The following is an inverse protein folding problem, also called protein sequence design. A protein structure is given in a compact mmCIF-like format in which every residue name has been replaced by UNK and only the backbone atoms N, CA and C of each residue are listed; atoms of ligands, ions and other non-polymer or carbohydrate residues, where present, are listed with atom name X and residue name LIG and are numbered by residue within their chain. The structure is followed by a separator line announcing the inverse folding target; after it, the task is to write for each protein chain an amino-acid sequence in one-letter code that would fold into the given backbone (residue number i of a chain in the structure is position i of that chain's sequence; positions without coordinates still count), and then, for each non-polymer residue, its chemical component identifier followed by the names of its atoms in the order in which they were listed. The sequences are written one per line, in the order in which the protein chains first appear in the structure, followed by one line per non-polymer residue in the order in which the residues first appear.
data_IF_891224878674
#
_entry.id   IF_891224878674
#
_cell.length_a   1.000
_cell.length_b   1.000
_cell.length_c   1.000
_cell.angle_alpha   90.00
_cell.angle_beta   90.00
_cell.angle_gamma   90.00
#
_symmetry.space_group_name_H-M   'P 1'
#
loop_
_entity.id
_entity.type
_entity.pdbx_description
1 polymer ?
#
# COMPACT_ATOMS: atom_id res chain seq x y z
N UNK A 1 -11.47 1.08 -20.21
CA UNK A 1 -12.18 1.43 -18.96
C UNK A 1 -13.76 1.30 -18.73
N UNK A 2 -14.58 0.14 -18.04
CA UNK A 2 -15.77 0.21 -18.36
C UNK A 2 -16.50 -0.48 -17.52
N UNK A 3 -15.90 -0.79 -16.64
CA UNK A 3 -17.02 -1.41 -15.42
C UNK A 3 -16.86 -0.82 -13.91
N UNK A 4 -17.84 0.17 -14.24
CA UNK A 4 -18.23 0.83 -12.55
C UNK A 4 -18.86 -0.19 -11.46
N UNK A 5 -19.42 0.03 -10.23
CA UNK A 5 -19.51 -0.76 -9.40
C UNK A 5 -21.39 0.43 -9.76
N UNK A 6 -22.68 -0.15 -9.29
CA UNK A 6 -24.20 0.87 -9.22
C UNK A 6 -24.08 0.85 -8.06
N UNK A 7 -23.30 0.38 -6.80
CA UNK A 7 -23.62 0.67 -5.96
C UNK A 7 -22.60 1.54 -4.96
N UNK A 8 -23.52 2.73 -4.09
CA UNK A 8 -22.84 3.96 -3.56
C UNK A 8 -21.53 3.54 -2.74
N UNK A 9 -20.45 3.77 -2.79
CA UNK A 9 -19.05 3.14 -2.13
C UNK A 9 -18.82 4.36 -1.14
N UNK A 10 -18.49 3.94 -0.05
CA UNK A 10 -17.48 4.41 0.71
C UNK A 10 -17.15 5.79 0.34
N UNK A 11 -17.27 6.98 0.93
CA UNK A 11 -16.31 8.51 0.20
C UNK A 11 -15.09 8.73 1.28
N UNK A 12 -14.18 7.41 0.76
CA UNK A 12 -13.30 7.27 1.61
C UNK A 12 -11.85 8.69 1.47
N UNK A 13 -12.07 9.18 0.43
CA UNK A 13 -11.32 10.62 -0.10
C UNK A 13 -12.01 11.51 0.84
N UNK A 14 -12.81 11.66 1.27
CA UNK A 14 -13.44 12.83 2.59
C UNK A 14 -12.80 12.71 3.93
N UNK A 15 -11.69 13.12 3.71
CA UNK A 15 -11.04 13.38 5.66
C UNK A 15 -11.92 13.40 6.27
N UNK A 16 -12.11 13.27 7.37
CA UNK A 16 -12.96 13.04 9.00
C UNK A 16 -12.13 14.32 9.02
N UNK A 17 -12.57 15.71 9.76
CA UNK A 17 -11.91 16.80 10.21
C UNK A 17 -11.86 16.58 11.30
N UNK A 18 -11.99 15.79 12.28
CA UNK A 18 -11.80 15.28 13.57
C UNK A 18 -10.83 14.46 14.22
N UNK A 19 -10.22 13.92 12.67
CA UNK A 19 -8.94 12.69 12.99
C UNK A 19 -7.52 13.66 12.91
N UNK A 20 -6.83 12.84 13.38
CA UNK A 20 -5.55 13.77 13.51
C UNK A 20 -5.06 13.73 12.14
N UNK A 21 -4.09 14.26 11.48
CA UNK A 21 -3.16 14.18 10.47
C UNK A 21 -1.80 13.34 10.70
N UNK A 22 -1.22 12.28 10.25
CA UNK A 22 -0.40 11.76 10.71
C UNK A 22 0.72 12.37 9.51
N UNK A 23 1.70 12.82 9.40
CA UNK A 23 2.89 13.16 8.45
C UNK A 23 3.19 11.76 7.31
N UNK A 24 3.25 11.84 6.23
CA UNK A 24 4.16 11.06 5.50
C UNK A 24 5.94 10.73 6.06
N UNK A 25 6.39 10.26 6.89
CA UNK A 25 7.99 10.35 7.58
C UNK A 25 8.38 10.05 6.48
N UNK A 26 8.38 9.46 5.26
CA UNK A 26 9.45 9.00 4.17
C UNK A 26 9.50 10.46 3.03
N UNK A 27 8.48 11.29 3.32
CA UNK A 27 8.64 12.57 2.70
C UNK A 27 9.87 13.08 2.88
N UNK A 28 10.36 13.54 1.78
CA UNK A 28 11.86 14.39 1.84
C UNK A 28 12.94 13.70 2.41
N UNK A 29 13.09 12.43 2.28
CA UNK A 29 14.14 11.35 2.98
C UNK A 29 15.05 11.06 1.36
N UNK A 30 16.23 11.32 1.42
CA UNK A 30 17.11 10.44 0.63
C UNK A 30 17.63 9.30 0.87
N UNK A 31 17.62 8.49 0.38
CA UNK A 31 17.82 7.09 0.38
C UNK A 31 19.00 6.26 -0.45
N UNK A 32 20.39 6.48 0.62
CA UNK A 32 21.25 6.68 0.15
C UNK A 32 22.29 5.48 0.30
N UNK A 33 21.63 4.27 0.77
CA UNK A 33 22.59 3.02 1.03
C UNK A 33 21.23 2.23 1.41
N UNK A 34 22.21 0.66 1.44
CA UNK A 34 20.49 -0.29 1.76
C UNK A 34 20.71 -0.25 3.42
N UNK A 35 19.62 -1.40 3.53
CA UNK A 35 18.97 -1.39 5.16
C UNK A 35 18.35 -0.23 5.16
N UNK A 36 17.89 0.81 4.84
CA UNK A 36 17.30 2.54 5.12
C UNK A 36 15.94 2.60 5.38
N UNK A 37 15.26 2.25 4.09
CA UNK A 37 13.98 1.95 4.09
C UNK A 37 13.67 0.49 3.26
N UNK A 38 12.58 -0.05 3.70
CA UNK A 38 11.79 -1.37 2.91
C UNK A 38 10.71 -1.44 3.03
N UNK A 39 10.10 -1.92 1.62
CA UNK A 39 8.90 -1.82 1.30
C UNK A 39 8.06 -3.03 1.60
N UNK A 40 6.91 -3.54 2.18
CA UNK A 40 6.17 -4.78 2.45
C UNK A 40 5.17 -4.67 2.24
N UNK A 41 4.48 -5.96 1.12
CA UNK A 41 3.45 -5.77 1.06
C UNK A 41 2.60 -7.40 0.70
N UNK A 42 1.68 -7.61 0.77
CA UNK A 42 0.92 -8.36 1.00
C UNK A 42 -0.20 -9.09 0.13
N UNK A 43 0.15 -9.82 -0.70
CA UNK A 43 -1.52 -9.86 -1.72
C UNK A 43 -1.63 -11.77 -2.12
N UNK A 44 -2.66 -11.48 -2.57
CA UNK A 44 -3.64 -12.85 -2.42
C UNK A 44 -2.93 -13.46 -4.47
N UNK A 45 -2.55 -14.41 -4.03
CA UNK A 45 -1.90 -15.29 -5.28
C UNK A 45 -3.43 -16.64 -5.92
N UNK A 46 -4.11 -16.36 -6.65
CA UNK A 46 -5.38 -17.20 -6.74
C UNK A 46 -4.62 -18.31 -7.28
N UNK A 47 -4.98 -19.62 -6.51
CA UNK A 47 -4.55 -21.38 -7.25
C UNK A 47 -5.88 -22.23 -7.26
N UNK A 48 -5.60 -23.02 -8.23
CA UNK A 48 -6.77 -24.09 -8.48
C UNK A 48 -7.04 -24.58 -7.19
N UNK A 49 -8.13 -24.24 -6.47
CA UNK A 49 -8.74 -24.81 -5.19
C UNK A 49 -8.93 -23.94 -4.25
N UNK A 50 -8.30 -22.56 -4.33
CA UNK A 50 -7.65 -21.85 -3.39
C UNK A 50 -6.99 -20.74 -3.27
N UNK A 51 -6.39 -19.84 -2.29
CA UNK A 51 -5.55 -19.46 -2.67
C UNK A 51 -4.43 -18.73 -1.50
N UNK A 52 -3.12 -18.74 -2.08
CA UNK A 52 -2.03 -18.35 -1.14
C UNK A 52 -1.88 -17.02 -0.83
N UNK A 53 -1.13 -16.44 0.54
CA UNK A 53 -0.94 -15.35 0.75
C UNK A 53 0.94 -15.38 0.52
N UNK A 54 0.73 -14.22 -0.74
CA UNK A 54 2.33 -13.88 -0.83
C UNK A 54 2.72 -12.55 -0.36
N UNK A 55 3.90 -12.63 0.62
CA UNK A 55 4.56 -11.85 1.34
C UNK A 55 5.94 -10.87 0.74
N UNK A 56 6.26 -10.41 0.07
CA UNK A 56 7.00 -9.36 -0.46
C UNK A 56 8.01 -8.36 0.83
N UNK A 57 9.00 -8.62 0.73
CA UNK A 57 10.16 -7.75 1.30
C UNK A 57 11.25 -7.30 0.87
N UNK A 58 11.21 -5.97 0.34
CA UNK A 58 12.21 -5.50 -0.19
C UNK A 58 12.93 -3.95 -0.12
N UNK A 59 14.16 -3.89 -0.25
CA UNK A 59 14.82 -2.84 0.29
C UNK A 59 14.91 -1.79 -0.95
N UNK A 60 14.70 -0.48 -0.48
CA UNK A 60 14.59 0.18 -1.34
C UNK A 60 15.51 0.80 -2.02
N UNK A 61 16.34 0.70 -1.67
CA UNK A 61 18.05 1.53 -1.97
C UNK A 61 18.12 0.21 -3.30
N UNK A 62 17.98 -1.23 -3.27
CA UNK A 62 18.68 -2.16 -3.67
C UNK A 62 17.88 -2.26 -5.30
N UNK A 63 16.27 -1.75 -5.54
CA UNK A 63 15.82 -1.86 -6.04
C UNK A 63 15.99 -2.28 -7.99
#
# INVERSE_FOLDING_TARGET
MGLETVYPTPNTSIPNKKLTVYPYLLRDIDITRPNQVWAADITYVRMKGGHVYLLVIMDWHSR
#
